data_IF_076976189290
#
_entry.id   IF_076976189290
#
_cell.length_a   1.000
_cell.length_b   1.000
_cell.length_c   1.000
_cell.angle_alpha   90.00
_cell.angle_beta   90.00
_cell.angle_gamma   90.00
#
_symmetry.space_group_name_H-M   'P 1'
#
loop_
_entity.id
_entity.type
_entity.pdbx_description
1 polymer ?
#
# COMPACT_ATOMS: atom_id res chain seq x y z
N UNK A 1 9.36 33.39 -4.10
CA UNK A 1 7.93 32.61 -4.37
C UNK A 1 8.34 31.25 -5.25
N UNK A 2 8.85 29.95 -4.57
CA UNK A 2 9.31 28.83 -5.36
C UNK A 2 7.98 28.06 -5.27
N UNK A 3 7.21 28.06 -5.47
CA UNK A 3 6.10 27.39 -5.56
C UNK A 3 6.36 25.97 -6.05
N UNK A 4 6.49 24.79 -5.23
CA UNK A 4 6.49 23.35 -5.78
C UNK A 4 5.29 22.81 -6.92
N UNK A 5 6.04 23.08 -8.45
CA UNK A 5 4.73 22.40 -9.56
C UNK A 5 4.88 21.09 -9.23
N UNK A 6 3.40 20.71 -9.21
CA UNK A 6 2.78 19.20 -9.12
C UNK A 6 3.87 18.66 -10.37
N UNK A 7 4.34 17.80 -9.70
CA UNK A 7 4.68 16.90 -10.38
C UNK A 7 3.87 16.19 -11.58
N UNK A 8 4.33 15.54 -12.40
CA UNK A 8 3.26 15.20 -13.32
C UNK A 8 3.13 13.48 -13.17
N UNK A 9 2.18 13.13 -12.43
CA UNK A 9 2.24 11.73 -11.53
C UNK A 9 1.55 11.29 -12.88
N UNK A 10 1.95 9.94 -13.79
CA UNK A 10 1.00 8.95 -14.42
C UNK A 10 -0.26 8.86 -13.45
N UNK A 11 -1.16 9.09 -14.30
CA UNK A 11 -2.30 9.17 -13.89
C UNK A 11 -2.78 7.45 -14.06
N UNK A 12 -3.40 6.63 -12.91
CA UNK A 12 -3.91 5.46 -12.67
C UNK A 12 -5.70 5.04 -12.81
N UNK A 13 -6.25 6.18 -13.45
CA UNK A 13 -7.55 5.78 -13.57
C UNK A 13 -7.92 4.68 -14.56
N UNK A 14 -7.53 5.30 -15.64
CA UNK A 14 -7.90 3.95 -16.69
C UNK A 14 -7.19 2.61 -16.03
N UNK A 15 -6.22 2.01 -15.27
CA UNK A 15 -5.38 0.91 -14.61
C UNK A 15 -6.71 0.06 -13.83
N UNK A 16 -6.93 1.11 -12.93
CA UNK A 16 -8.44 1.24 -12.25
C UNK A 16 -9.64 0.57 -13.36
N UNK A 17 -10.12 1.29 -13.75
CA UNK A 17 -11.26 1.51 -14.59
C UNK A 17 -11.06 -0.11 -15.45
N UNK A 18 -10.07 -0.60 -16.13
CA UNK A 18 -9.42 -2.01 -16.66
C UNK A 18 -9.47 -2.97 -15.06
N UNK A 19 -8.87 -2.60 -13.96
CA UNK A 19 -9.26 -3.72 -12.69
C UNK A 19 -10.65 -3.65 -12.53
N UNK A 20 -11.49 -3.06 -12.22
CA UNK A 20 -13.06 -3.24 -12.49
C UNK A 20 -13.58 -4.23 -13.48
N UNK A 21 -13.31 -4.74 -14.45
CA UNK A 21 -14.00 -5.32 -15.47
C UNK A 21 -13.46 -6.43 -15.50
N UNK A 22 -11.97 -6.59 -15.74
CA UNK A 22 -11.41 -7.94 -15.43
C UNK A 22 -10.38 -8.21 -14.49
N UNK A 23 -10.42 -8.88 -12.98
CA UNK A 23 -9.80 -9.23 -12.31
C UNK A 23 -9.76 -10.50 -11.52
N UNK A 24 -8.92 -11.27 -10.40
CA UNK A 24 -9.03 -11.95 -10.15
C UNK A 24 -9.98 -12.47 -8.76
N UNK A 25 -10.47 -11.33 -8.62
CA UNK A 25 -11.81 -11.33 -7.44
C UNK A 25 -12.19 -12.42 -6.82
N UNK A 26 -12.52 -13.26 -8.12
CA UNK A 26 -13.38 -14.99 -7.68
C UNK A 26 -12.43 -15.65 -7.39
N UNK A 27 -11.21 -15.57 -7.31
CA UNK A 27 -10.35 -16.47 -6.75
C UNK A 27 -10.07 -15.73 -5.13
N UNK A 28 -10.16 -15.03 -4.45
CA UNK A 28 -10.52 -14.39 -2.99
C UNK A 28 -11.35 -15.52 -2.08
N UNK A 29 -10.98 -16.59 -1.02
CA UNK A 29 -10.89 -17.26 -0.48
C UNK A 29 -11.73 -16.59 0.75
N UNK A 30 -12.78 -17.68 1.09
CA UNK A 30 -12.97 -17.16 2.55
C UNK A 30 -11.85 -16.80 3.62
N UNK A 31 -12.31 -16.22 4.45
CA UNK A 31 -11.48 -16.49 5.96
C UNK A 31 -11.86 -17.19 6.54
N UNK A 32 -10.43 -17.34 8.08
CA UNK A 32 -10.55 -18.65 8.61
C UNK A 32 -10.40 -17.94 9.86
N UNK A 33 -11.01 -18.14 11.03
CA UNK A 33 -11.20 -17.94 12.51
C UNK A 33 -9.79 -19.00 12.86
N UNK A 34 -9.73 -18.84 14.21
CA UNK A 34 -9.20 -19.49 15.09
C UNK A 34 -9.53 -20.87 15.11
N UNK A 35 -10.79 -20.61 15.22
CA UNK A 35 -11.56 -22.29 15.64
C UNK A 35 -11.75 -22.65 14.33
N UNK A 36 -11.53 -22.74 13.07
CA UNK A 36 -11.23 -22.98 11.75
C UNK A 36 -12.67 -22.84 11.11
N UNK A 37 -13.85 -22.02 11.36
CA UNK A 37 -14.73 -21.53 10.82
C UNK A 37 -14.16 -20.37 9.73
N UNK A 38 -14.73 -21.14 8.94
CA UNK A 38 -14.71 -20.05 7.33
C UNK A 38 -15.64 -18.75 7.49
N UNK A 39 -15.70 -18.33 6.61
CA UNK A 39 -16.46 -16.72 7.00
C UNK A 39 -16.10 -15.52 5.56
N UNK A 40 -17.12 -15.20 4.91
CA UNK A 40 -17.00 -14.50 3.50
C UNK A 40 -16.17 -13.74 3.85
N UNK A 41 -15.65 -12.65 3.50
CA UNK A 41 -14.02 -11.85 3.92
C UNK A 41 -14.43 -10.40 2.26
N UNK A 42 -14.94 -11.27 1.09
CA UNK A 42 -14.78 -10.13 -0.33
C UNK A 42 -16.97 -10.89 -0.38
N UNK A 43 -17.23 -9.44 -1.17
CA UNK A 43 -19.00 -9.24 -1.27
C UNK A 43 -18.68 -8.90 -2.74
N UNK A 44 -19.19 -9.72 -3.88
CA UNK A 44 -18.79 -9.93 -5.21
C UNK A 44 -19.80 -8.76 -5.69
N UNK A 45 -20.98 -8.24 -4.97
CA UNK A 45 -21.75 -7.07 -5.30
C UNK A 45 -21.48 -6.00 -5.03
N UNK A 46 -20.56 -5.49 -4.04
CA UNK A 46 -20.26 -4.27 -4.17
C UNK A 46 -18.36 -3.81 -3.93
N UNK A 47 -18.18 -5.36 -4.00
CA UNK A 47 -16.20 -4.92 -4.31
C UNK A 47 -15.59 -4.97 -3.15
N UNK A 48 -16.49 -5.31 -2.13
CA UNK A 48 -16.09 -4.84 -0.42
C UNK A 48 -15.34 -6.17 0.05
N UNK A 49 -14.00 -5.88 0.44
CA UNK A 49 -12.97 -6.75 1.29
C UNK A 49 -13.30 -6.57 2.47
N UNK A 50 -13.78 -6.97 3.39
CA UNK A 50 -14.26 -7.02 5.17
C UNK A 50 -13.27 -8.03 5.69
N UNK A 51 -12.16 -8.55 6.70
CA UNK A 51 -11.84 -9.26 7.11
C UNK A 51 -12.63 -9.37 8.68
N UNK A 52 -12.96 -9.74 8.93
CA UNK A 52 -13.72 -9.98 10.54
C UNK A 52 -12.60 -10.39 11.28
N UNK A 53 -13.03 -9.30 12.70
CA UNK A 53 -11.47 -9.49 13.82
C UNK A 53 -11.24 -10.76 14.21
N UNK A 54 -10.20 -11.23 14.05
CA UNK A 54 -9.35 -12.30 14.44
C UNK A 54 -9.34 -13.67 13.07
N UNK A 55 -10.25 -13.09 12.20
CA UNK A 55 -9.88 -14.19 11.00
C UNK A 55 -8.67 -13.85 10.26
N UNK A 56 -7.83 -15.10 9.81
CA UNK A 56 -7.10 -14.68 8.96
C UNK A 56 -7.88 -15.08 7.14
N UNK A 57 -7.19 -13.96 6.70
CA UNK A 57 -7.50 -14.00 4.82
C UNK A 57 -6.25 -14.38 4.19
N UNK A 58 -5.91 -15.14 3.49
CA UNK A 58 -4.48 -15.71 2.74
C UNK A 58 -4.97 -15.23 1.34
N UNK A 59 -4.33 -13.97 0.74
CA UNK A 59 -4.82 -13.40 -0.27
C UNK A 59 -3.51 -14.44 -1.77
N UNK A 60 -4.12 -15.23 -2.26
CA UNK A 60 -3.58 -15.61 -3.47
C UNK A 60 -2.53 -14.70 -3.92
N UNK A 61 -1.44 -14.71 -4.81
CA UNK A 61 -0.93 -14.21 -5.55
C UNK A 61 -0.17 -14.97 -6.58
N UNK A 62 -0.06 -14.46 -7.49
CA UNK A 62 1.08 -15.41 -8.93
C UNK A 62 2.51 -15.23 -8.94
N UNK A 63 3.02 -15.22 -9.94
CA UNK A 63 4.41 -14.94 -9.76
C UNK A 63 4.92 -13.35 -10.56
N UNK A 64 6.02 -13.13 -10.64
CA UNK A 64 6.38 -11.93 -10.46
C UNK A 64 6.40 -11.10 -12.37
N UNK A 65 6.94 -12.34 -12.92
CA UNK A 65 6.25 -12.00 -14.64
C UNK A 65 4.14 -12.08 -15.25
N UNK A 66 3.64 -12.60 -13.79
CA UNK A 66 2.18 -13.01 -13.66
C UNK A 66 1.36 -12.95 -12.55
N UNK A 67 1.85 -11.28 -12.04
CA UNK A 67 0.70 -11.27 -10.81
C UNK A 67 -0.55 -11.17 -10.51
N UNK A 68 -1.54 -11.72 -9.54
CA UNK A 68 -2.61 -11.91 -9.43
C UNK A 68 -2.96 -10.09 -8.84
N UNK A 69 -4.17 -9.66 -9.96
CA UNK A 69 -4.83 -8.81 -9.93
C UNK A 69 -6.05 -8.52 -9.31
N UNK A 70 -6.09 -7.58 -8.01
CA UNK A 70 -7.74 -7.75 -7.30
C UNK A 70 -7.68 -6.13 -7.58
N UNK A 71 -9.21 -6.21 -7.64
CA UNK A 71 -9.85 -4.57 -7.65
C UNK A 71 -10.64 -4.66 -5.98
N UNK A 72 -10.51 -3.70 -4.90
CA UNK A 72 -11.13 -3.52 -3.93
C UNK A 72 -11.89 -2.07 -4.19
N UNK A 73 -13.34 -2.04 -4.22
CA UNK A 73 -13.58 -0.84 -3.76
C UNK A 73 -13.91 0.15 -2.50
N UNK A 74 -13.56 -0.79 -1.73
CA UNK A 74 -13.07 -0.78 -0.21
C UNK A 74 -12.79 -1.86 0.38
N UNK A 75 -11.29 -1.36 1.51
CA UNK A 75 -11.43 -2.57 2.71
C UNK A 75 -11.00 -2.12 3.48
N UNK A 76 -11.78 -3.34 4.42
CA UNK A 76 -11.22 -3.03 6.50
C UNK A 76 -10.55 -4.37 6.43
N UNK A 77 -9.81 -4.15 7.43
CA UNK A 77 -9.17 -5.47 8.95
C UNK A 77 -9.48 -4.85 9.82
N UNK A 78 -10.64 -5.76 10.42
CA UNK A 78 -11.24 -6.08 11.94
C UNK A 78 -10.32 -6.26 13.02
N UNK A 79 -9.72 -5.85 13.68
CA UNK A 79 -9.38 -6.23 14.94
C UNK A 79 -8.59 -7.25 15.20
N UNK A 80 -6.96 -7.42 15.27
CA UNK A 80 -6.17 -8.81 15.49
C UNK A 80 -6.60 -9.76 14.48
N UNK A 81 -7.05 -9.28 12.96
CA UNK A 81 -7.28 -10.32 11.56
C UNK A 81 -6.14 -9.89 11.11
N UNK A 82 -5.96 -10.88 9.71
CA UNK A 82 -4.42 -11.41 9.06
C UNK A 82 -5.03 -11.32 8.00
N UNK A 83 -4.32 -10.42 6.86
CA UNK A 83 -4.13 -10.42 5.46
C UNK A 83 -2.83 -10.98 5.52
N UNK A 84 -2.93 -12.15 4.46
CA UNK A 84 -1.32 -13.04 4.05
C UNK A 84 -1.77 -12.68 2.51
N UNK A 85 -0.44 -12.00 1.82
CA UNK A 85 -0.28 -12.26 0.72
C UNK A 85 0.77 -13.29 0.61
N UNK A 86 0.29 -14.12 -0.39
CA UNK A 86 0.98 -15.48 -0.73
C UNK A 86 1.36 -15.46 -2.34
N UNK A 87 2.02 -14.27 -2.80
CA UNK A 87 2.51 -14.34 -4.02
C UNK A 87 3.29 -13.08 -4.45
N UNK A 88 2.58 -12.83 -5.88
CA UNK A 88 2.75 -11.32 -6.06
C UNK A 88 1.33 -11.23 -6.42
N UNK A 89 1.18 -10.07 -5.97
CA UNK A 89 -0.34 -9.53 -5.81
C UNK A 89 -0.65 -7.65 -6.11
N UNK A 90 -0.95 -7.50 -7.41
CA UNK A 90 -1.60 -6.13 -7.50
C UNK A 90 -2.94 -5.55 -7.32
N UNK A 91 -3.44 -4.86 -5.97
CA UNK A 91 -4.32 -4.10 -5.60
C UNK A 91 -4.49 -2.89 -6.68
N UNK A 92 -6.07 -2.86 -7.41
CA UNK A 92 -6.36 -1.20 -7.86
C UNK A 92 -7.73 -1.27 -6.40
N UNK A 93 -7.70 0.02 -6.42
CA UNK A 93 -8.56 0.94 -5.49
C UNK A 93 -9.61 1.84 -6.08
N UNK A 94 -9.79 2.45 -5.79
CA UNK A 94 -11.60 3.70 -5.84
C UNK A 94 -11.62 4.58 -4.38
N UNK A 95 -11.59 3.54 -3.83
CA UNK A 95 -12.13 3.56 -2.46
C UNK A 95 -11.07 3.34 -1.08
N UNK A 96 -11.74 3.16 0.01
CA UNK A 96 -10.49 2.91 1.03
C UNK A 96 -10.15 2.25 1.72
N UNK A 97 -9.02 2.35 1.83
CA UNK A 97 -8.38 0.81 2.36
C UNK A 97 -8.28 1.05 3.78
N UNK A 98 -8.90 1.07 4.62
CA UNK A 98 -8.42 0.71 6.27
C UNK A 98 -8.00 -0.67 6.83
N UNK A 99 -6.59 -0.79 6.43
CA UNK A 99 -6.12 -2.06 7.08
C UNK A 99 -4.82 -2.01 8.66
N UNK A 100 -6.05 -0.79 10.01
CA UNK A 100 -5.28 -0.09 10.70
C UNK A 100 -5.77 -1.12 11.83
N UNK A 101 -6.85 -1.84 11.54
CA UNK A 101 -7.28 -2.82 12.83
C UNK A 101 -6.78 -3.94 12.88
N UNK A 102 -5.69 -4.78 11.99
CA UNK A 102 -5.19 -5.74 11.41
C UNK A 102 -3.51 -5.92 10.80
N UNK A 103 -3.73 -7.12 10.43
CA UNK A 103 -2.04 -6.79 10.33
C UNK A 103 -1.95 -7.41 8.99
N UNK A 104 -0.96 -6.73 7.96
CA UNK A 104 -0.58 -7.06 6.72
C UNK A 104 0.57 -8.03 6.95
N UNK A 105 0.66 -9.09 6.11
CA UNK A 105 1.77 -9.93 6.19
C UNK A 105 1.67 -10.59 5.00
N UNK A 106 3.52 -9.96 4.36
CA UNK A 106 4.07 -9.77 2.84
C UNK A 106 5.03 -10.34 3.32
N UNK A 107 5.71 -11.49 4.16
CA UNK A 107 6.86 -11.55 4.38
C UNK A 107 7.59 -11.41 5.01
N UNK A 108 7.09 -10.82 6.41
CA UNK A 108 7.74 -10.35 7.82
C UNK A 108 8.80 -9.25 7.35
N UNK A 109 8.55 -8.13 6.53
CA UNK A 109 9.34 -7.06 6.30
C UNK A 109 11.19 -7.60 5.67
N UNK A 110 11.26 -8.61 4.97
CA UNK A 110 12.30 -9.53 4.59
C UNK A 110 12.05 -9.76 3.11
N UNK A 111 10.77 -9.64 2.16
CA UNK A 111 10.63 -10.27 0.89
C UNK A 111 10.87 -8.74 0.22
N UNK A 112 10.91 -9.06 -1.16
CA UNK A 112 10.98 -7.71 -2.04
C UNK A 112 9.80 -7.25 -2.00
N UNK A 113 9.63 -5.95 -2.04
CA UNK A 113 8.67 -5.28 -1.86
C UNK A 113 7.51 -5.22 -3.61
N UNK A 114 7.95 -5.52 -4.58
CA UNK A 114 6.87 -6.00 -5.32
C UNK A 114 6.41 -6.84 -5.14
N UNK A 115 6.39 -7.45 -4.15
CA UNK A 115 5.09 -8.87 -3.84
C UNK A 115 3.70 -8.01 -3.56
N UNK A 116 3.72 -6.66 -2.67
CA UNK A 116 2.35 -6.52 -2.93
C UNK A 116 2.52 -5.02 -3.44
N UNK A 117 1.64 -4.37 -4.40
CA UNK A 117 1.77 -3.48 -5.26
C UNK A 117 -0.03 -2.90 -4.68
N UNK A 118 0.11 -1.55 -4.69
CA UNK A 118 -1.22 -1.40 -4.44
C UNK A 118 -1.21 0.08 -5.24
N UNK A 119 -2.16 0.33 -5.84
CA UNK A 119 -2.46 1.63 -7.30
C UNK A 119 -3.84 2.00 -6.92
N UNK A 120 -4.07 3.00 -6.44
CA UNK A 120 -5.09 3.88 -6.03
C UNK A 120 -5.54 4.99 -6.84
N UNK A 121 -6.55 5.21 -8.08
CA UNK A 121 -7.39 6.12 -8.16
C UNK A 121 -8.28 7.22 -7.86
N UNK A 122 -8.00 7.50 -6.01
CA UNK A 122 -8.85 7.83 -5.18
C UNK A 122 -8.66 9.26 -4.68
N UNK A 123 -9.02 10.30 -4.08
CA UNK A 123 -8.82 11.70 -4.38
C UNK A 123 -8.11 11.97 -3.00
N UNK A 124 -7.79 13.10 -2.79
CA UNK A 124 -7.43 13.27 -0.83
C UNK A 124 -8.62 12.97 0.39
N UNK A 125 -9.92 12.67 -0.53
CA UNK A 125 -10.83 12.13 0.82
C UNK A 125 -10.96 10.73 0.71
N UNK A 126 -9.43 9.77 0.08
CA UNK A 126 -9.62 8.63 -0.07
C UNK A 126 -8.51 8.21 0.98
N UNK A 127 -8.67 7.58 1.87
CA UNK A 127 -8.17 7.06 3.05
C UNK A 127 -7.26 5.95 2.89
N UNK A 128 -5.87 5.66 2.43
CA UNK A 128 -5.01 4.53 2.52
C UNK A 128 -4.23 4.40 3.60
N UNK A 129 -4.83 3.13 4.66
CA UNK A 129 -4.21 3.28 6.13
C UNK A 129 -3.67 2.02 6.02
N UNK A 130 -2.29 1.67 6.09
CA UNK A 130 -1.48 0.17 6.35
C UNK A 130 -0.82 0.44 8.19
N UNK A 131 -1.23 -0.90 8.26
CA UNK A 131 -0.68 -1.30 10.13
C UNK A 131 0.23 -2.53 9.44
N UNK A 132 2.02 -2.10 9.64
CA UNK A 132 3.06 -2.63 9.07
C UNK A 132 3.42 -4.05 10.23
N UNK A 133 2.19 -3.52 11.72
CA UNK A 133 2.79 -4.32 12.72
C UNK A 133 4.36 -4.68 12.76
N UNK A 134 4.80 -5.65 12.74
CA UNK A 134 6.49 -5.67 12.95
C UNK A 134 7.23 -5.70 12.00
N UNK A 135 6.90 -5.26 10.77
CA UNK A 135 7.47 -4.95 9.21
C UNK A 135 6.67 -5.67 8.51
N UNK A 136 6.65 -4.28 7.33
CA UNK A 136 5.83 -4.27 6.05
C UNK A 136 6.74 -4.26 4.74
N UNK A 137 6.44 -5.08 3.83
CA UNK A 137 7.41 -4.84 2.43
C UNK A 137 6.05 -4.73 1.09
N UNK A 138 6.50 -3.47 0.79
CA UNK A 138 5.34 -3.13 -0.15
C UNK A 138 4.84 -1.25 -1.25
N UNK A 139 4.44 -1.43 -2.27
CA UNK A 139 4.36 -0.76 -2.94
C UNK A 139 2.91 -0.01 -2.95
N UNK A 140 3.01 1.28 -3.42
CA UNK A 140 1.52 2.35 -2.98
C UNK A 140 1.95 3.52 -3.41
N UNK A 141 0.62 3.53 -4.95
CA UNK A 141 0.86 4.43 -5.83
C UNK A 141 -0.62 4.95 -5.96
N UNK A 142 -1.14 6.16 -5.24
CA UNK A 142 -2.04 6.64 -5.16
C UNK A 142 -1.81 8.61 -4.99
N UNK A 143 -1.25 8.82 -6.21
CA UNK A 143 -1.00 10.29 -6.80
C UNK A 143 -1.93 11.30 -6.36
N UNK A 144 -3.21 11.18 -5.76
CA UNK A 144 -4.00 12.11 -5.40
C UNK A 144 -4.74 11.87 -4.03
N UNK A 145 -4.61 11.09 -3.66
CA UNK A 145 -4.65 10.21 -2.11
C UNK A 145 -4.31 10.49 -0.82
N UNK A 146 -5.07 10.32 0.46
CA UNK A 146 -4.16 10.55 1.18
C UNK A 146 -3.32 8.89 2.05
N UNK A 147 -2.22 8.77 2.41
CA UNK A 147 -1.78 6.88 2.77
C UNK A 147 -1.03 7.58 4.15
N UNK A 148 -1.60 6.85 4.94
CA UNK A 148 -1.20 6.69 6.57
C UNK A 148 -0.09 5.06 6.61
N UNK A 149 1.09 4.98 7.02
CA UNK A 149 1.68 4.03 7.19
C UNK A 149 2.04 4.13 8.48
N UNK A 150 1.83 2.85 9.49
CA UNK A 150 1.90 2.67 10.69
C UNK A 150 2.64 1.79 11.08
N UNK A 151 3.59 1.47 11.81
CA UNK A 151 3.81 0.12 12.48
C UNK A 151 4.76 0.21 13.79
N UNK A 152 5.22 -0.73 13.90
CA UNK A 152 6.57 -1.24 15.32
C UNK A 152 8.08 -1.13 14.66
N UNK A 153 7.88 -2.24 13.54
CA UNK A 153 9.24 -2.66 12.79
C UNK A 153 9.51 -1.49 11.31
N UNK A 154 10.21 -2.38 10.94
CA UNK A 154 10.40 -1.48 9.63
C UNK A 154 9.77 -1.35 8.13
N UNK A 155 9.90 -0.13 7.69
CA UNK A 155 8.83 -0.13 6.33
C UNK A 155 10.18 -0.19 4.87
N UNK A 156 9.67 -1.44 4.17
CA UNK A 156 10.46 -1.51 2.64
C UNK A 156 9.67 -1.19 1.88
N UNK A 157 10.12 -0.43 1.25
CA UNK A 157 9.55 0.31 -0.23
C UNK A 157 9.20 0.90 -1.12
N UNK A 158 8.56 1.30 -1.44
CA UNK A 158 7.81 3.04 -2.25
C UNK A 158 5.72 3.45 -1.30
N UNK A 159 6.48 4.68 -1.40
CA UNK A 159 4.39 5.21 -1.55
C UNK A 159 4.48 6.40 -2.56
N UNK A 160 3.97 6.83 -3.42
CA UNK A 160 3.91 7.89 -3.80
C UNK A 160 1.87 8.29 -3.29
N UNK A 161 1.82 9.40 -2.84
CA UNK A 161 0.66 9.75 -2.13
C UNK A 161 0.41 11.46 -2.67
N UNK A 162 -0.77 12.14 -2.75
CA UNK A 162 -1.27 13.49 -2.86
C UNK A 162 -0.77 13.73 -1.29
N UNK A 163 -1.23 12.95 -0.30
CA UNK A 163 -0.37 13.20 1.23
C UNK A 163 0.32 12.10 1.15
N UNK A 164 1.50 11.83 2.35
CA UNK A 164 1.82 10.86 2.65
C UNK A 164 2.42 10.61 4.32
N UNK A 165 1.36 10.52 5.56
CA UNK A 165 2.01 10.35 6.97
C UNK A 165 2.84 8.95 7.24
N UNK A 166 3.80 8.90 7.86
CA UNK A 166 4.52 7.46 8.23
C UNK A 166 4.85 8.34 9.60
N UNK A 167 3.98 6.69 10.66
CA UNK A 167 4.68 7.44 12.14
C UNK A 167 4.60 5.65 12.41
N UNK A 168 5.45 5.37 13.38
CA UNK A 168 6.18 4.42 14.07
C UNK A 168 7.25 4.03 14.28
N UNK A 169 7.92 3.54 14.84
CA UNK A 169 9.57 3.61 15.85
C UNK A 169 10.28 2.53 14.43
N UNK A 170 9.83 2.18 13.42
CA UNK A 170 10.69 1.55 12.48
C UNK A 170 11.94 2.64 11.27
N UNK A 171 11.97 2.72 11.17
CA UNK A 171 12.52 3.16 9.72
C UNK A 171 12.24 2.98 8.27
N UNK A 172 12.26 3.72 7.51
CA UNK A 172 11.53 3.94 5.90
C UNK A 172 12.72 3.98 4.70
N UNK A 173 12.70 2.11 4.57
CA UNK A 173 14.03 2.31 3.45
C UNK A 173 13.06 1.89 2.49
N UNK A 174 13.74 3.34 0.97
CA UNK A 174 13.75 3.05 -0.19
C UNK A 174 14.50 1.73 -0.69
N UNK A 175 13.28 0.90 -1.43
CA UNK A 175 14.35 -0.44 -2.24
C UNK A 175 14.75 -0.03 -3.88
N UNK A 176 16.19 0.18 -3.93
CA UNK A 176 16.12 0.26 -5.09
C UNK A 176 16.40 -1.30 -6.56
N UNK A 177 15.70 -2.05 -5.82
CA UNK A 177 14.94 -2.81 -6.86
C UNK A 177 13.98 -2.57 -7.19
N UNK A 178 13.26 -1.49 -6.84
CA UNK A 178 12.23 -0.89 -7.41
C UNK A 178 12.38 -0.08 -8.31
N UNK A 179 13.36 0.36 -9.18
CA UNK A 179 13.99 1.16 -10.45
C UNK A 179 13.76 0.17 -11.44
N UNK A 180 13.13 -0.73 -11.61
CA UNK A 180 12.92 -1.61 -12.74
C UNK A 180 11.44 -2.59 -13.07
N UNK A 181 10.99 -2.57 -11.87
CA UNK A 181 9.69 -2.86 -11.74
C UNK A 181 8.16 -1.95 -11.44
N UNK A 182 6.75 -2.14 -12.12
CA UNK A 182 5.53 -1.42 -11.98
C UNK A 182 5.48 0.03 -12.66
N UNK A 183 4.99 0.60 -12.39
CA UNK A 183 4.61 1.99 -13.10
C UNK A 183 5.51 3.03 -12.58
N UNK A 184 6.19 2.50 -11.14
CA UNK A 184 7.06 2.96 -10.42
C UNK A 184 8.67 3.12 -11.04
N UNK A 185 8.83 2.16 -12.57
CA UNK A 185 10.15 2.17 -12.85
C UNK A 185 11.10 3.16 -13.36
N UNK A 186 10.51 4.57 -13.16
CA UNK A 186 11.29 5.63 -13.36
C UNK A 186 11.33 7.12 -12.49
N UNK A 187 11.90 6.85 -11.73
CA UNK A 187 12.01 8.28 -10.78
C UNK A 187 13.50 8.92 -10.12
N UNK A 188 13.66 10.31 -11.01
CA UNK A 188 14.97 11.22 -11.10
C UNK A 188 14.59 11.76 -9.24
N UNK A 189 15.44 12.22 -8.61
CA UNK A 189 15.53 13.03 -7.50
C UNK A 189 15.46 14.52 -8.23
N UNK A 190 14.36 15.19 -8.92
CA UNK A 190 14.87 16.43 -9.17
C UNK A 190 14.79 17.24 -8.46
N UNK A 191 14.66 17.47 -7.20
CA UNK A 191 14.83 18.45 -6.23
C UNK A 191 14.71 17.38 -4.65
N UNK A 192 15.61 17.59 -3.92
CA UNK A 192 15.28 17.51 -2.68
C UNK A 192 15.72 18.53 -1.48
N UNK A 193 15.11 18.48 -0.78
CA UNK A 193 14.68 19.91 0.02
C UNK A 193 14.89 19.43 1.67
N UNK A 194 15.84 19.42 2.32
CA UNK A 194 15.81 18.99 4.02
C UNK A 194 15.73 20.26 4.80
N UNK A 195 14.74 20.74 5.68
CA UNK A 195 14.38 21.65 6.24
C UNK A 195 16.03 21.84 7.55
N UNK A 196 16.60 22.73 7.32
CA UNK A 196 17.81 22.84 7.52
C UNK A 196 17.84 22.58 9.40
N UNK A 197 18.72 21.88 10.29
CA UNK A 197 18.47 21.91 11.75
C UNK A 197 18.69 23.21 12.05
N UNK A 198 17.91 23.79 13.26
CA UNK A 198 18.20 24.92 13.63
C UNK A 198 19.50 25.91 14.40
N UNK A 199 20.69 24.43 13.81
CA UNK A 199 21.87 25.13 14.41
C UNK A 199 22.93 25.51 13.46
N UNK A 200 22.39 24.92 12.26
CA UNK A 200 23.25 25.02 10.94
C UNK A 200 23.47 26.49 10.37
N UNK A 201 22.43 27.60 10.58
CA UNK A 201 22.57 28.67 10.07
C UNK A 201 23.08 29.58 10.97
N UNK A 202 24.04 29.30 12.17
CA UNK A 202 24.68 30.05 12.89
C UNK A 202 26.57 29.90 12.96
N UNK A 203 26.89 30.01 11.41
CA UNK A 203 28.41 30.05 11.05
C UNK A 203 28.69 31.10 9.79
N UNK A 204 28.20 32.55 9.37
CA UNK A 204 28.67 33.27 8.28
C UNK A 204 28.32 34.31 8.38
N UNK A 205 29.38 34.99 9.40
CA UNK A 205 29.30 36.36 10.30
C UNK A 205 30.72 36.74 10.29
N UNK A 206 31.55 37.36 9.54
CA UNK A 206 33.15 37.50 9.55
C UNK A 206 33.00 39.34 8.70
#
# INVERSE_FOLDING_TARGET
>A
EGGMTKIDLPPVNTLVDAAKLENDNADIPQAVKSNGQLVDAFNPSTGELNVVSGATLTLPGGTQDNPKVYYLSSSNLGGNSNLIVDGHVVIFTDGNLDWNGGTVVNNGGSGPPERLMIYSSGTLDTDITINGGAGYAGVIYAPDAHITLTGGGDIYGAAVGGKVDVSGNGEFHYDEALGDVGLIAFFEVNEWNEKPRPWETASTGQ
#
